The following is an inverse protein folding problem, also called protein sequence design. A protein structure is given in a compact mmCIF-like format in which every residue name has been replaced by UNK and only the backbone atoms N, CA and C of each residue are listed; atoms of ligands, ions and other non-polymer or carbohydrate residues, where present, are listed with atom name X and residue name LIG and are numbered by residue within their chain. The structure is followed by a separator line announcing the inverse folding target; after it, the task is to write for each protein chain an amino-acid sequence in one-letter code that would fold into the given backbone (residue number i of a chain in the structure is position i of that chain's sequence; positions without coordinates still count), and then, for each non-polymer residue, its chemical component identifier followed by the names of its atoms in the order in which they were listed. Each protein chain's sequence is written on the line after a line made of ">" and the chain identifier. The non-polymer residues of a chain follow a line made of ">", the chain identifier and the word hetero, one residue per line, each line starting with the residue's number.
data_IF_096284865891
#
_entry.id   IF_096284865891
#
_cell.length_a   1.000
_cell.length_b   1.000
_cell.length_c   1.000
_cell.angle_alpha   90.00
_cell.angle_beta   90.00
_cell.angle_gamma   90.00
#
_symmetry.space_group_name_H-M   'P 1'
#
loop_
_entity.id
_entity.type
_entity.pdbx_description
1 polymer ?
#
# COMPACT_ATOMS: atom_id res chain seq x y z
N UNK A 1 1.06 -15.91 24.70
CA UNK A 1 0.35 -14.36 25.05
C UNK A 1 -1.02 -14.47 23.71
N UNK A 2 -1.91 -13.77 24.12
CA UNK A 2 -2.90 -13.60 23.11
C UNK A 2 -2.48 -12.74 22.14
N UNK A 3 -2.40 -12.94 21.18
CA UNK A 3 -1.49 -12.24 20.25
C UNK A 3 -2.32 -10.27 19.79
N UNK A 4 -1.44 -9.46 20.34
CA UNK A 4 -1.86 -7.92 20.24
C UNK A 4 -2.20 -7.83 18.81
N UNK A 5 -3.21 -7.20 18.71
CA UNK A 5 -3.46 -6.51 17.38
C UNK A 5 -2.53 -5.66 16.63
N UNK A 6 -1.62 -5.98 15.64
CA UNK A 6 -0.54 -5.63 15.08
C UNK A 6 -0.45 -5.02 13.65
N UNK A 7 0.53 -4.16 12.84
CA UNK A 7 0.45 -3.49 11.87
C UNK A 7 0.28 -4.83 10.57
N UNK A 8 0.61 -6.24 11.13
CA UNK A 8 0.91 -7.17 10.10
C UNK A 8 -0.28 -7.25 9.67
N UNK A 9 -1.15 -7.37 10.59
CA UNK A 9 -2.98 -7.72 9.84
C UNK A 9 -3.83 -6.06 10.00
N UNK A 10 -2.99 -5.44 9.45
CA UNK A 10 -3.48 -4.11 9.08
C UNK A 10 -4.85 -3.90 8.23
N UNK A 11 -6.01 -3.29 8.33
CA UNK A 11 -7.16 -3.13 7.54
C UNK A 11 -6.99 -1.80 7.53
N UNK A 12 -7.69 -1.19 5.97
CA UNK A 12 -7.98 0.35 5.32
C UNK A 12 -9.24 -0.07 5.11
N UNK A 13 -10.37 0.70 5.95
CA UNK A 13 -11.31 0.42 5.53
C UNK A 13 -12.42 1.86 5.42
N UNK A 14 -13.23 2.32 4.01
CA UNK A 14 -13.77 3.03 4.27
C UNK A 14 -15.99 3.26 4.34
N UNK A 15 -16.23 3.59 5.61
CA UNK A 15 -17.06 3.71 5.84
C UNK A 15 -17.96 5.17 6.07
N UNK A 16 -19.51 4.78 5.84
CA UNK A 16 -20.69 5.70 5.97
C UNK A 16 -20.96 5.59 7.26
N UNK A 17 -20.62 6.39 8.11
CA UNK A 17 -21.56 6.74 8.91
C UNK A 17 -22.86 7.62 8.98
N UNK A 18 -24.10 7.22 9.56
CA UNK A 18 -25.03 8.04 9.49
C UNK A 18 -24.39 9.52 10.53
N UNK A 19 -25.15 10.81 10.42
CA UNK A 19 -24.52 12.09 10.90
C UNK A 19 -25.51 12.35 11.85
N UNK A 20 -25.79 11.54 12.85
CA UNK A 20 -26.62 12.10 13.92
C UNK A 20 -25.34 11.44 15.41
N UNK A 21 -26.20 12.23 16.54
CA UNK A 21 -25.03 11.86 17.18
C UNK A 21 -25.15 10.28 17.86
N UNK A 22 -23.65 10.58 18.05
CA UNK A 22 -23.31 8.91 18.93
C UNK A 22 -22.87 7.59 18.26
N UNK A 23 -23.36 7.77 16.16
CA UNK A 23 -23.04 6.87 15.51
C UNK A 23 -21.23 6.58 15.41
N UNK A 24 -20.49 7.60 15.65
CA UNK A 24 -19.40 7.25 15.23
C UNK A 24 -18.47 6.56 16.53
N UNK A 25 -19.36 7.37 17.74
CA UNK A 25 -18.61 6.50 19.16
C UNK A 25 -19.58 5.12 19.04
N UNK A 26 -20.22 4.59 18.49
CA UNK A 26 -21.13 3.17 18.61
C UNK A 26 -20.13 2.42 17.33
N UNK A 27 -19.62 3.03 16.50
CA UNK A 27 -18.69 2.49 15.77
C UNK A 27 -17.18 2.15 16.37
N UNK A 28 -16.84 3.19 16.76
CA UNK A 28 -15.26 2.93 17.64
C UNK A 28 -15.29 2.03 19.01
N UNK A 29 -16.54 2.07 19.98
CA UNK A 29 -16.88 1.02 20.90
C UNK A 29 -16.73 -0.64 20.10
N UNK A 30 -17.56 -0.62 19.19
CA UNK A 30 -17.94 -1.85 18.36
C UNK A 30 -16.47 -2.64 18.30
N UNK A 31 -15.58 -1.52 17.23
CA UNK A 31 -14.58 -1.79 17.06
C UNK A 31 -13.47 -2.43 18.51
N UNK A 32 -13.26 -1.52 19.24
CA UNK A 32 -12.64 -1.65 20.31
C UNK A 32 -13.35 -3.37 21.30
N UNK A 33 -14.23 -3.22 20.70
CA UNK A 33 -15.23 -4.54 21.19
C UNK A 33 -14.64 -6.08 20.78
N UNK A 34 -14.65 -5.73 19.91
CA UNK A 34 -14.19 -7.23 18.34
C UNK A 34 -13.08 -7.41 19.25
N UNK A 35 -12.31 -6.67 19.55
CA UNK A 35 -10.78 -6.99 19.91
C UNK A 35 -9.39 -6.53 19.26
N UNK A 36 -10.49 -5.20 18.52
CA UNK A 36 -9.43 -4.56 17.23
C UNK A 36 -9.12 -3.34 17.70
N UNK A 37 -7.55 -2.59 17.51
CA UNK A 37 -7.52 -1.47 17.39
C UNK A 37 -7.38 -0.10 16.15
N UNK A 38 -7.91 0.65 16.71
CA UNK A 38 -8.35 1.80 15.72
C UNK A 38 -6.58 2.36 15.63
N UNK A 39 -5.93 2.48 14.81
CA UNK A 39 -4.58 3.21 14.45
C UNK A 39 -5.08 4.51 14.21
N UNK A 40 -5.79 4.91 13.34
CA UNK A 40 -6.04 6.33 12.69
C UNK A 40 -7.42 6.44 11.91
N UNK A 41 -7.73 7.19 12.00
CA UNK A 41 -8.84 8.13 11.73
C UNK A 41 -8.67 8.90 10.72
N UNK A 42 -9.39 9.02 9.77
CA UNK A 42 -9.64 10.14 8.83
C UNK A 42 -10.11 10.96 8.96
N UNK A 43 -10.09 12.31 7.61
CA UNK A 43 -10.92 13.19 8.19
C UNK A 43 -12.41 12.90 7.73
N UNK A 44 -13.12 13.96 8.02
CA UNK A 44 -14.75 13.57 7.46
C UNK A 44 -15.29 14.08 6.43
N UNK A 45 -15.59 13.94 5.72
CA UNK A 45 -16.55 14.37 4.19
C UNK A 45 -17.86 14.07 5.29
N UNK A 46 -18.61 15.61 4.91
CA UNK A 46 -19.89 15.64 5.61
C UNK A 46 -20.83 16.04 4.37
N UNK A 47 -22.00 14.71 4.11
CA UNK A 47 -22.76 15.21 2.74
C UNK A 47 -24.22 14.55 3.19
N UNK A 48 -24.77 16.01 4.14
CA UNK A 48 -26.21 16.26 4.51
C UNK A 48 -26.02 15.02 5.95
N UNK A 49 -26.95 13.73 5.21
CA UNK A 49 -26.95 12.98 6.38
C UNK A 49 -26.65 11.72 6.64
N UNK A 50 -24.68 11.54 5.70
CA UNK A 50 -24.13 10.95 6.26
C UNK A 50 -22.78 11.50 5.90
N UNK A 51 -22.16 10.92 7.06
CA UNK A 51 -20.44 11.12 7.36
C UNK A 51 -19.33 10.18 7.02
N UNK A 52 -18.99 10.34 5.83
CA UNK A 52 -17.72 9.30 5.74
C UNK A 52 -16.16 9.54 5.83
N UNK A 53 -16.02 8.20 6.19
CA UNK A 53 -14.49 7.94 7.09
C UNK A 53 -13.73 6.77 6.68
N UNK A 54 -12.58 7.17 6.19
CA UNK A 54 -11.21 6.25 6.56
C UNK A 54 -10.87 5.63 7.51
N UNK A 55 -10.71 4.24 8.00
CA UNK A 55 -10.54 3.67 9.11
C UNK A 55 -9.24 2.67 9.07
N UNK A 56 -8.11 3.06 9.96
CA UNK A 56 -7.10 2.31 10.13
C UNK A 56 -7.28 1.37 11.21
N UNK A 57 -7.14 0.19 10.93
CA UNK A 57 -7.69 -0.73 12.04
C UNK A 57 -6.81 -1.99 12.11
N UNK A 58 -5.84 -2.36 12.96
CA UNK A 58 -5.15 -3.08 13.04
C UNK A 58 -5.88 -4.45 14.46
N UNK A 59 -5.47 -6.03 13.71
CA UNK A 59 -6.10 -6.51 14.07
C UNK A 59 -5.28 -7.81 14.20
N UNK A 60 -5.35 -8.99 14.78
CA UNK A 60 -4.40 -10.07 15.29
C UNK A 60 -3.88 -11.25 14.32
N UNK A 61 -5.11 -11.54 13.40
CA UNK A 61 -4.96 -12.37 12.58
C UNK A 61 -5.97 -12.44 11.93
N UNK A 62 -5.83 -12.99 10.46
CA UNK A 62 -6.99 -13.50 9.16
C UNK A 62 -8.30 -13.61 9.72
N UNK A 63 -7.99 -14.53 10.42
CA UNK A 63 -9.55 -14.83 11.20
C UNK A 63 -10.09 -13.64 12.17
N UNK A 64 -9.25 -12.94 13.15
CA UNK A 64 -10.21 -11.83 13.07
C UNK A 64 -10.04 -10.96 12.36
N UNK A 65 -9.76 -10.93 11.59
CA UNK A 65 -9.87 -9.71 10.22
C UNK A 65 -11.35 -9.71 9.78
N UNK A 66 -11.70 -10.71 9.50
CA UNK A 66 -13.06 -11.61 8.96
C UNK A 66 -14.04 -11.21 10.46
N UNK A 67 -13.66 -11.55 11.32
CA UNK A 67 -14.68 -11.46 12.35
C UNK A 67 -14.87 -10.01 12.65
N UNK A 68 -13.70 -8.90 12.48
CA UNK A 68 -14.07 -7.52 12.70
C UNK A 68 -14.71 -6.77 11.82
N UNK A 69 -15.17 -7.60 10.39
CA UNK A 69 -15.48 -6.82 9.11
C UNK A 69 -16.75 -7.37 9.50
N UNK A 70 -16.94 -8.61 9.73
CA UNK A 70 -18.27 -9.12 9.80
C UNK A 70 -19.32 -8.47 11.20
N UNK A 71 -18.60 -7.89 11.87
CA UNK A 71 -19.49 -6.92 13.47
C UNK A 71 -19.41 -5.43 12.93
N UNK A 72 -18.59 -5.15 11.81
CA UNK A 72 -18.94 -3.46 11.26
C UNK A 72 -20.20 -3.62 10.52
N UNK A 73 -20.04 -4.49 9.59
CA UNK A 73 -21.45 -4.78 8.75
C UNK A 73 -22.73 -5.10 9.65
N UNK A 74 -23.05 -5.51 10.52
CA UNK A 74 -23.79 -5.45 11.70
C UNK A 74 -24.37 -4.17 12.38
N UNK A 75 -23.41 -3.27 12.11
CA UNK A 75 -23.68 -1.66 12.83
C UNK A 75 -24.94 -1.22 12.33
N UNK A 76 -25.88 -0.83 13.29
CA UNK A 76 -27.16 0.07 12.79
C UNK A 76 -26.18 1.57 12.76
N UNK A 77 -26.57 2.03 11.25
CA UNK A 77 -26.10 2.93 11.54
C UNK A 77 -24.94 3.33 10.69
N UNK A 78 -24.15 2.07 10.13
CA UNK A 78 -23.25 2.39 9.63
C UNK A 78 -22.97 1.11 8.44
N UNK A 79 -22.32 1.96 7.56
CA UNK A 79 -22.26 1.13 5.90
C UNK A 79 -20.70 1.00 5.70
N UNK A 80 -20.59 -0.17 5.61
CA UNK A 80 -18.91 -0.33 4.89
C UNK A 80 -19.12 -0.41 3.49
N UNK A 81 -18.23 0.64 2.90
CA UNK A 81 -18.39 0.99 1.81
C UNK A 81 -17.42 -0.07 1.19
N UNK A 82 -16.39 0.18 1.41
CA UNK A 82 -14.91 -0.98 1.12
C UNK A 82 -13.78 -0.54 2.18
N UNK A 83 -13.33 -2.19 1.91
CA UNK A 83 -11.99 -2.22 2.89
C UNK A 83 -11.11 -3.18 1.97
N UNK A 84 -9.99 -3.44 2.64
CA UNK A 84 -8.12 -3.87 1.71
C UNK A 84 -7.58 -4.23 3.53
N UNK A 85 -7.04 -5.15 2.98
CA UNK A 85 -5.49 -5.89 3.86
C UNK A 85 -4.51 -4.91 3.08
N UNK A 86 -3.79 -3.87 3.94
CA UNK A 86 -2.53 -3.11 3.68
C UNK A 86 -1.94 -3.85 3.45
N UNK A 87 -1.19 -4.65 3.85
CA UNK A 87 -0.25 -6.02 3.80
C UNK A 87 -0.25 -6.34 2.32
N UNK A 88 -1.64 -6.56 2.43
CA UNK A 88 -1.67 -7.26 0.70
C UNK A 88 -1.51 -5.66 -0.41
N UNK A 89 -1.93 -4.58 0.20
CA UNK A 89 -2.08 -3.72 -1.06
C UNK A 89 -0.88 -2.95 -1.26
N UNK A 90 0.61 -3.11 -0.18
CA UNK A 90 1.24 -2.88 -0.05
C UNK A 90 2.20 -3.99 -1.04
N UNK A 91 1.82 -4.77 -0.92
CA UNK A 91 2.50 -5.80 -1.97
C UNK A 91 2.31 -6.09 -3.23
N UNK A 92 0.85 -5.14 -3.73
CA UNK A 92 0.50 -5.13 -4.93
C UNK A 92 1.58 -4.78 -6.28
N UNK A 93 1.66 -5.51 -7.43
CA UNK A 93 3.19 -4.96 -7.96
C UNK A 93 4.46 -5.35 -7.88
N UNK A 94 4.61 -6.16 -6.48
CA UNK A 94 5.74 -6.07 -5.77
C UNK A 94 6.66 -5.44 -5.12
N UNK A 95 7.72 -6.41 -4.25
CA UNK A 95 8.01 -5.76 -2.95
C UNK A 95 9.55 -4.10 -3.79
N UNK A 96 9.68 -4.67 -5.02
CA UNK A 96 10.90 -4.26 -5.71
C UNK A 96 10.40 -3.72 -6.93
N UNK A 97 10.60 -2.65 -7.36
CA UNK A 97 11.32 -2.24 -9.14
C UNK A 97 12.26 -1.70 -9.45
N UNK A 98 12.56 -1.94 -10.85
CA UNK A 98 13.94 -1.35 -11.35
C UNK A 98 13.71 -0.41 -12.51
N UNK A 99 13.72 0.78 -12.09
CA UNK A 99 13.53 1.93 -13.23
C UNK A 99 14.40 2.37 -14.11
N UNK A 100 14.45 2.58 -15.55
CA UNK A 100 15.80 2.79 -16.24
C UNK A 100 15.72 4.23 -15.61
N UNK A 101 17.37 4.74 -15.81
CA UNK A 101 17.89 6.20 -15.23
C UNK A 101 17.46 6.76 -17.17
N UNK A 102 16.98 6.42 -17.96
CA UNK A 102 17.44 6.55 -19.41
C UNK A 102 15.71 6.37 -20.23
N UNK A 103 14.58 6.99 -20.67
CA UNK A 103 13.51 6.94 -21.20
C UNK A 103 14.00 6.35 -22.18
N UNK A 104 12.99 5.21 -22.85
CA UNK A 104 12.87 4.89 -24.27
C UNK A 104 11.37 4.95 -24.56
N UNK A 105 11.85 6.30 -25.93
CA UNK A 105 10.47 6.60 -26.09
C UNK A 105 10.13 6.08 -27.51
N UNK A 106 11.35 5.82 -28.39
CA UNK A 106 11.27 5.59 -29.82
C UNK A 106 12.11 4.90 -30.57
N UNK A 107 11.91 4.76 -31.35
CA UNK A 107 13.35 2.99 -32.12
C UNK A 107 14.49 3.93 -32.03
N UNK A 108 14.87 4.95 -32.63
CA UNK A 108 16.06 5.49 -32.14
C UNK A 108 16.80 5.53 -30.52
N UNK A 109 15.73 5.81 -29.96
CA UNK A 109 16.22 5.14 -27.96
C UNK A 109 16.38 3.50 -27.87
N UNK A 110 15.53 3.15 -28.74
CA UNK A 110 15.90 1.55 -28.40
C UNK A 110 17.13 0.96 -29.23
N UNK A 111 17.15 1.76 -30.03
CA UNK A 111 18.61 0.84 -31.10
C UNK A 111 19.83 1.76 -30.26
N UNK A 112 19.95 3.06 -29.21
CA UNK A 112 21.11 3.40 -28.63
C UNK A 112 21.31 2.43 -27.60
N UNK A 113 20.02 1.98 -26.26
CA UNK A 113 20.12 0.94 -25.88
C UNK A 113 20.80 -0.86 -25.92
N UNK A 114 20.33 -0.74 -27.02
CA UNK A 114 20.36 -2.23 -27.30
C UNK A 114 21.17 -2.47 -28.76
N UNK A 115 21.66 -3.02 -29.19
CA UNK A 115 22.79 -3.73 -30.17
C UNK A 115 22.09 -3.05 -31.81
N UNK A 116 23.17 -2.30 -32.43
CA UNK A 116 24.81 -2.05 -31.94
C UNK A 116 25.12 -1.32 -31.53
N UNK A 117 24.14 -0.23 -30.77
CA UNK A 117 24.66 1.07 -29.77
C UNK A 117 25.72 -0.10 -28.71
N UNK A 118 25.08 -0.42 -27.77
CA UNK A 118 25.52 -1.46 -26.62
C UNK A 118 26.63 -1.95 -26.84
N UNK A 119 26.69 -2.28 -27.74
CA UNK A 119 28.63 -3.18 -28.44
C UNK A 119 29.73 -2.14 -27.93
N UNK A 120 29.52 -1.31 -28.60
CA UNK A 120 30.63 -0.17 -28.07
C UNK A 120 30.78 0.11 -26.67
N UNK A 121 29.60 -0.02 -25.87
CA UNK A 121 29.69 0.17 -24.48
C UNK A 121 30.47 -1.19 -23.89
N UNK A 122 29.67 -2.25 -24.67
CA UNK A 122 30.65 -3.41 -23.60
C UNK A 122 32.41 -3.40 -23.69
N UNK A 123 32.29 -2.95 -25.50
CA UNK A 123 34.00 -3.03 -25.63
C UNK A 123 35.10 -2.05 -25.14
N UNK A 124 34.17 -0.18 -25.03
CA UNK A 124 35.24 0.48 -24.14
C UNK A 124 35.24 -0.41 -22.47
N UNK A 125 34.26 -0.91 -22.04
CA UNK A 125 34.79 -1.60 -20.97
C UNK A 125 35.65 -3.16 -20.98
N UNK A 126 35.49 -3.37 -21.71
CA UNK A 126 36.13 -4.38 -22.36
C UNK A 126 38.25 -3.90 -22.09
N UNK A 127 37.90 -2.80 -22.78
CA UNK A 127 39.29 -1.96 -23.36
C UNK A 127 40.11 -1.49 -21.66
N UNK A 128 38.81 -0.80 -21.26
CA UNK A 128 39.21 -0.30 -19.29
C UNK A 128 38.04 -0.77 -18.58
N UNK A 129 38.19 -1.38 -18.31
CA UNK A 129 37.02 -2.69 -17.13
C UNK A 129 37.08 -1.39 -15.88
N UNK A 130 37.44 -0.17 -15.51
CA UNK A 130 36.82 0.77 -14.71
C UNK A 130 35.64 1.55 -14.77
N UNK A 131 35.26 1.31 -16.03
CA UNK A 131 34.39 2.44 -16.62
C UNK A 131 32.51 1.71 -16.44
N UNK A 132 32.94 0.54 -15.90
CA UNK A 132 31.74 -0.31 -15.53
C UNK A 132 31.19 0.27 -14.34
N UNK A 133 31.85 1.37 -13.92
CA UNK A 133 31.59 2.19 -12.45
C UNK A 133 30.20 3.18 -13.36
N UNK A 134 30.78 3.78 -14.48
CA UNK A 134 30.53 4.85 -14.90
C UNK A 134 28.52 4.57 -15.95
N UNK A 135 29.30 3.43 -16.78
CA UNK A 135 28.15 3.08 -18.23
C UNK A 135 27.24 1.64 -17.44
N UNK A 136 27.50 1.16 -16.31
CA UNK A 136 26.45 0.51 -16.12
C UNK A 136 25.45 1.18 -14.66
N UNK A 137 24.95 -0.54 -14.42
CA UNK A 137 24.28 -0.10 -13.01
C UNK A 137 24.71 -0.26 -11.89
N UNK A 138 26.22 -0.53 -11.90
CA UNK A 138 27.29 -1.07 -10.92
C UNK A 138 27.83 0.48 -10.04
N UNK A 139 27.38 1.76 -10.08
CA UNK A 139 27.40 3.02 -9.29
C UNK A 139 26.50 2.55 -8.28
N UNK A 140 25.06 2.35 -9.06
CA UNK A 140 23.90 2.51 -8.10
C UNK A 140 23.63 1.38 -7.11
N UNK A 141 24.68 0.59 -7.18
CA UNK A 141 24.75 -0.81 -6.11
C UNK A 141 25.95 -0.41 -5.54
N UNK A 142 25.51 -1.22 -4.41
CA UNK A 142 26.87 -1.61 -3.02
C UNK A 142 27.49 -2.93 -3.41
N UNK A 143 26.93 -3.63 -4.06
CA UNK A 143 27.75 -4.83 -4.60
C UNK A 143 28.21 -5.05 -5.66
#
# INVERSE_FOLDING_TARGET
>A
MPYLPTAAYSIYIKVDLQNVPNTLGRFATAVGEAGANIVSMGGFDVRGEILTNDVVINCRDEEHVDSVIAHIKQLDGVDLLSWHDRTFEMHKGGKIEVLPLAEISDNHDLSMAYTPGVARVCMAIHEDPHLVHDLTIKKNTVA
#
